data_IF_042273101620
#
_entry.id   IF_042273101620
#
_cell.length_a   1.000
_cell.length_b   1.000
_cell.length_c   1.000
_cell.angle_alpha   90.00
_cell.angle_beta   90.00
_cell.angle_gamma   90.00
#
_symmetry.space_group_name_H-M   'P 1'
#
loop_
_entity.id
_entity.type
_entity.pdbx_description
1 polymer ?
#
# COMPACT_ATOMS: atom_id res chain seq x y z
N UNK A 1 -1.97 -4.09 -6.95
CA UNK A 1 -0.88 -3.67 -6.99
C UNK A 1 -0.33 -4.79 -6.11
N UNK A 2 -0.24 -4.45 -4.55
CA UNK A 2 0.44 -4.94 -3.61
C UNK A 2 0.30 -6.63 -3.82
N UNK A 3 -0.81 -7.58 -4.02
CA UNK A 3 -0.36 -8.64 -3.94
C UNK A 3 -0.34 -9.46 -5.37
N UNK A 4 0.01 -8.48 -6.77
CA UNK A 4 0.72 -8.57 -7.93
C UNK A 4 2.15 -8.22 -7.74
N UNK A 5 2.93 -7.55 -6.85
CA UNK A 5 4.05 -7.35 -6.82
C UNK A 5 4.19 -8.36 -5.61
N UNK A 6 3.59 -8.78 -4.88
CA UNK A 6 4.20 -10.07 -4.47
C UNK A 6 4.21 -11.45 -5.39
N UNK A 7 3.30 -11.48 -6.28
CA UNK A 7 3.56 -12.49 -7.15
C UNK A 7 4.29 -12.20 -8.49
N UNK A 8 4.59 -11.62 -8.27
CA UNK A 8 5.99 -10.87 -9.12
C UNK A 8 7.23 -11.03 -8.67
N UNK A 9 7.42 -10.62 -7.69
CA UNK A 9 8.41 -11.65 -6.78
C UNK A 9 8.79 -12.77 -6.58
N UNK A 10 7.45 -13.39 -6.32
CA UNK A 10 7.36 -15.04 -6.47
C UNK A 10 8.28 -15.77 -8.20
N UNK A 11 7.39 -15.18 -8.84
CA UNK A 11 8.03 -15.58 -10.61
C UNK A 11 8.84 -15.07 -10.75
N UNK A 12 10.03 -13.71 -10.26
CA UNK A 12 11.31 -14.10 -10.42
C UNK A 12 12.18 -14.91 -9.29
N UNK A 13 11.38 -16.17 -8.78
CA UNK A 13 12.46 -16.79 -8.09
C UNK A 13 12.59 -16.19 -6.37
N UNK A 14 12.21 -14.86 -5.78
CA UNK A 14 12.34 -14.31 -4.98
C UNK A 14 11.16 -15.55 -3.63
N UNK A 15 11.23 -14.40 -2.46
CA UNK A 15 11.11 -14.82 -1.35
C UNK A 15 9.72 -13.78 -0.76
N UNK A 16 8.72 -14.14 -0.89
CA UNK A 16 7.60 -12.72 -0.69
C UNK A 16 7.85 -12.98 0.85
N UNK A 17 8.15 -13.05 1.85
CA UNK A 17 7.90 -13.53 2.98
C UNK A 17 9.40 -12.14 3.75
N UNK A 18 10.15 -11.99 2.68
CA UNK A 18 11.04 -11.01 2.66
C UNK A 18 10.41 -9.53 2.90
N UNK A 19 9.57 -9.80 2.12
CA UNK A 19 8.23 -8.40 1.78
C UNK A 19 7.79 -7.73 2.97
N UNK A 20 7.69 -6.43 3.20
CA UNK A 20 7.64 -5.53 4.46
C UNK A 20 6.01 -4.75 3.56
N UNK A 21 4.78 -5.19 3.63
CA UNK A 21 3.34 -4.59 2.65
C UNK A 21 2.91 -3.72 3.66
N UNK A 22 3.08 -2.36 3.04
CA UNK A 22 2.29 -1.15 4.03
C UNK A 22 0.94 -0.62 2.45
N UNK A 23 0.18 0.63 3.20
CA UNK A 23 -0.87 1.11 2.62
C UNK A 23 -1.18 1.93 3.01
N UNK A 24 -1.85 2.92 2.45
CA UNK A 24 -2.87 3.65 3.43
C UNK A 24 -4.08 4.13 2.46
N UNK A 25 -5.11 3.59 2.94
CA UNK A 25 -6.27 3.91 2.60
C UNK A 25 -7.68 5.22 3.40
N UNK A 26 -7.76 5.91 2.46
CA UNK A 26 -9.14 6.63 2.98
C UNK A 26 -10.26 6.03 3.61
N UNK A 27 -10.73 5.80 2.20
CA UNK A 27 -11.88 4.56 2.60
C UNK A 27 -12.14 3.50 3.42
N UNK A 28 -13.15 3.62 4.02
CA UNK A 28 -12.82 2.62 5.15
C UNK A 28 -13.24 0.50 4.68
N UNK A 29 -14.35 1.04 3.25
CA UNK A 29 -14.62 -0.31 3.00
C UNK A 29 -14.02 -0.90 1.96
N UNK A 30 -12.88 -0.03 1.26
CA UNK A 30 -11.85 -0.35 0.22
C UNK A 30 -10.70 -1.17 1.26
N UNK A 31 -9.98 -0.44 2.52
CA UNK A 31 -8.97 -0.47 3.13
C UNK A 31 -9.64 -2.16 3.99
N UNK A 32 -10.91 -2.45 4.15
CA UNK A 32 -11.52 -3.52 4.69
C UNK A 32 -11.25 -4.56 3.96
N UNK A 33 -11.72 -4.19 2.29
CA UNK A 33 -11.07 -5.22 1.55
C UNK A 33 -9.86 -5.40 1.18
N UNK A 34 -8.75 -4.55 1.19
CA UNK A 34 -7.21 -4.84 0.99
C UNK A 34 -6.97 -5.82 2.06
N UNK A 35 -7.02 -5.50 3.19
CA UNK A 35 -6.63 -5.87 4.58
C UNK A 35 -7.26 -7.81 4.26
N UNK A 36 -8.93 -8.04 3.86
CA UNK A 36 -8.99 -9.13 3.58
C UNK A 36 -8.34 -9.71 2.24
N UNK A 37 -8.11 -9.41 1.56
CA UNK A 37 -7.38 -9.99 0.30
C UNK A 37 -5.98 -10.05 0.84
N UNK A 38 -5.17 -9.52 1.89
CA UNK A 38 -3.86 -9.70 2.09
C UNK A 38 -4.00 -10.88 3.06
N UNK A 39 -4.92 -11.15 3.44
CA UNK A 39 -5.43 -12.38 4.58
C UNK A 39 -5.23 -13.55 3.67
N UNK A 40 -6.71 -13.55 2.93
CA UNK A 40 -6.88 -14.69 1.71
C UNK A 40 -5.53 -15.10 0.59
N UNK A 41 -4.65 -14.05 0.52
CA UNK A 41 -3.20 -14.73 -0.18
C UNK A 41 -2.30 -15.32 1.15
N UNK A 42 -2.65 -15.36 2.28
CA UNK A 42 -2.05 -15.76 3.12
C UNK A 42 -0.57 -15.37 3.30
N UNK A 43 -0.78 -13.45 3.44
CA UNK A 43 0.02 -12.51 3.56
C UNK A 43 0.02 -11.95 4.72
N UNK A 44 -0.44 -12.26 6.35
CA UNK A 44 -0.47 -11.76 7.20
C UNK A 44 0.78 -10.85 7.98
N UNK A 45 1.85 -10.86 7.43
CA UNK A 45 2.53 -9.40 7.47
C UNK A 45 2.18 -8.07 7.01
N UNK A 46 1.07 -7.89 6.81
CA UNK A 46 0.69 -6.16 6.29
C UNK A 46 0.17 -5.18 7.00
N UNK A 47 0.75 -4.27 6.99
CA UNK A 47 0.52 -2.99 7.26
C UNK A 47 -0.41 -1.63 6.57
N UNK A 48 -1.69 -2.07 6.60
CA UNK A 48 -2.57 -1.32 6.11
C UNK A 48 -3.82 -0.49 6.79
N UNK A 49 -3.30 0.86 6.69
CA UNK A 49 -3.69 2.07 7.70
C UNK A 49 -4.79 3.06 7.09
N UNK A 50 -5.81 3.15 8.23
CA UNK A 50 -6.98 3.95 7.30
C UNK A 50 -6.82 5.73 7.51
N UNK A 51 -6.41 6.23 6.48
CA UNK A 51 -6.52 8.12 6.65
C UNK A 51 -5.98 8.37 4.97
N UNK A 52 -6.41 10.17 5.25
CA UNK A 52 -6.02 10.47 3.96
C UNK A 52 -4.43 10.89 3.68
N UNK A 53 -3.69 9.83 3.05
CA UNK A 53 -2.09 10.06 3.08
C UNK A 53 -1.53 11.32 3.00
N UNK A 54 -2.28 12.45 2.45
CA UNK A 54 -1.93 13.66 2.58
C UNK A 54 -2.03 14.34 3.35
N UNK A 55 -3.13 14.84 3.95
CA UNK A 55 -3.73 15.10 4.99
C UNK A 55 -2.92 14.62 6.58
N UNK A 56 -2.96 13.50 6.41
CA UNK A 56 -2.76 12.81 7.43
C UNK A 56 -1.77 11.19 7.27
N UNK A 57 -0.73 11.44 7.06
CA UNK A 57 0.53 10.18 6.34
C UNK A 57 0.52 9.34 8.14
N UNK A 58 0.53 8.42 7.74
CA UNK A 58 0.40 7.53 8.95
C UNK A 58 1.56 6.69 9.16
N UNK A 59 2.51 6.76 8.08
CA UNK A 59 3.68 5.98 8.02
C UNK A 59 5.23 6.92 8.20
N UNK A 60 5.33 7.81 9.61
CA UNK A 60 6.44 8.45 9.86
C UNK A 60 7.47 7.70 10.77
N UNK A 61 8.32 8.46 10.25
CA UNK A 61 9.95 8.21 11.32
C UNK A 61 10.17 9.42 11.68
N UNK A 62 9.25 9.70 13.02
CA UNK A 62 9.66 10.74 13.56
C UNK A 62 9.42 12.13 12.82
N UNK A 63 9.69 13.26 12.61
CA UNK A 63 9.23 14.30 11.40
C UNK A 63 8.98 13.94 10.52
N UNK A 64 9.87 12.62 9.86
CA UNK A 64 10.01 12.62 8.81
C UNK A 64 8.72 11.16 8.07
N UNK A 65 8.63 11.12 6.70
CA UNK A 65 7.87 10.74 6.46
C UNK A 65 8.76 9.34 6.16
N UNK A 66 8.04 8.00 6.38
CA UNK A 66 8.71 6.63 6.08
C UNK A 66 9.36 6.59 4.82
N UNK A 67 10.52 6.11 4.55
CA UNK A 67 11.19 5.75 3.59
C UNK A 67 11.27 4.11 3.03
N UNK A 68 10.88 4.25 1.52
CA UNK A 68 10.01 2.66 1.08
C UNK A 68 10.94 2.28 0.28
N UNK A 69 11.68 1.48 -0.22
CA UNK A 69 12.11 0.95 -1.47
C UNK A 69 11.64 1.00 -2.79
N UNK A 70 10.61 0.67 -2.76
CA UNK A 70 10.01 0.66 -3.73
C UNK A 70 7.99 1.42 -3.51
N UNK A 71 7.50 2.28 -3.87
CA UNK A 71 6.62 3.00 -3.90
C UNK A 71 5.49 2.79 -5.67
N UNK A 72 4.28 2.32 -4.67
CA UNK A 72 3.64 2.13 -5.76
C UNK A 72 2.26 2.84 -6.05
N UNK A 73 2.00 2.84 -6.54
CA UNK A 73 0.52 3.97 -6.85
C UNK A 73 -0.11 4.06 -7.78
N UNK A 74 -1.67 3.32 -8.12
CA UNK A 74 -2.26 3.90 -8.82
C UNK A 74 -3.33 5.29 -9.21
N UNK A 75 -2.80 6.18 -10.23
CA UNK A 75 -3.44 7.66 -10.47
C UNK A 75 -4.00 7.71 -12.21
N UNK A 76 -5.34 7.18 -11.94
CA UNK A 76 -5.76 7.34 -13.07
C UNK A 76 -5.34 8.65 -13.96
N UNK A 77 -5.26 9.28 -15.05
CA UNK A 77 -4.97 10.64 -15.72
C UNK A 77 -6.46 11.41 -15.46
N UNK A 78 -6.37 12.36 -15.21
CA UNK A 78 -6.81 14.06 -15.76
C UNK A 78 -8.18 14.39 -14.95
N UNK A 79 -9.10 13.80 -14.14
CA UNK A 79 -10.29 14.31 -13.78
C UNK A 79 -10.42 15.21 -12.55
N UNK A 80 -9.30 14.81 -11.50
CA UNK A 80 -9.69 14.83 -9.97
C UNK A 80 -8.46 15.83 -9.00
N UNK A 81 -7.75 16.89 -9.47
CA UNK A 81 -7.38 17.58 -8.47
C UNK A 81 -8.62 18.63 -7.69
N UNK A 82 -9.75 17.75 -7.30
CA UNK A 82 -10.53 18.50 -6.51
C UNK A 82 -10.86 17.14 -5.24
N UNK A 83 -10.80 16.54 -6.07
CA UNK A 83 -11.01 15.18 -4.78
C UNK A 83 -9.46 14.43 -4.55
N UNK A 84 -8.95 15.22 -3.60
CA UNK A 84 -7.62 15.78 -2.87
C UNK A 84 -7.29 14.14 -2.17
N UNK A 85 -6.81 12.96 -3.55
CA UNK A 85 -5.12 12.85 -3.21
C UNK A 85 -4.89 11.56 -2.50
N UNK A 86 -5.43 10.37 -3.63
CA UNK A 86 -4.54 9.01 -3.49
C UNK A 86 -4.48 8.31 -2.83
N UNK A 87 -5.14 6.90 -2.66
CA UNK A 87 -4.78 5.48 -2.17
C UNK A 87 -4.32 4.72 -3.56
N UNK A 88 -3.32 4.15 -3.69
CA UNK A 88 -3.65 2.35 -3.43
C UNK A 88 -2.14 1.82 -3.68
N UNK A 89 -1.87 1.70 -2.29
CA UNK A 89 -0.59 0.59 -2.30
C UNK A 89 0.61 1.41 -2.38
N UNK A 90 1.26 1.92 -1.37
CA UNK A 90 3.19 1.41 -1.27
C UNK A 90 3.67 0.37 -1.24
N UNK A 91 4.65 0.07 -1.70
CA UNK A 91 5.77 -1.25 -1.50
C UNK A 91 6.59 -0.12 -0.36
N UNK A 92 6.97 -1.23 0.70
CA UNK A 92 8.17 -0.97 1.01
C UNK A 92 8.74 -2.17 0.40
N UNK A 93 10.11 -2.90 -0.39
CA UNK A 93 10.86 -3.39 0.33
C UNK A 93 11.65 -2.88 1.04
#
# INVERSE_FOLDING_TARGET
MLIESVAAVEADGGDSRTLSLYGQEKNLTTQSIARMNMYIHNLPDHNIMRGDTLREPKFTDGDALKQFDVVIAKRWLGQMIRDNGVCEYALAA
#
